data_IF_692237840076
#
_entry.id   IF_692237840076
#
_cell.length_a   1.000
_cell.length_b   1.000
_cell.length_c   1.000
_cell.angle_alpha   90.00
_cell.angle_beta   90.00
_cell.angle_gamma   90.00
#
_symmetry.space_group_name_H-M   'P 1'
#
loop_
_entity.id
_entity.type
_entity.pdbx_description
1 polymer ?
#
# COMPACT_ATOMS: atom_id res chain seq x y z
N UNK A 1 -12.18 0.74 11.97
CA UNK A 1 -13.32 -0.12 11.65
C UNK A 1 -13.82 -0.87 9.90
N UNK A 2 -13.71 0.21 9.38
CA UNK A 2 -14.14 -0.26 8.12
C UNK A 2 -13.19 -0.23 6.90
N UNK A 3 -11.58 -0.84 7.54
CA UNK A 3 -10.45 -0.43 7.22
C UNK A 3 -10.09 -1.82 5.57
N UNK A 4 -10.87 -2.77 5.94
CA UNK A 4 -10.77 -4.31 5.31
C UNK A 4 -12.15 -4.20 4.13
N UNK A 5 -11.59 -4.48 2.92
CA UNK A 5 -12.64 -4.42 1.93
C UNK A 5 -12.55 -5.98 1.31
N UNK A 6 -13.86 -6.64 1.19
CA UNK A 6 -13.53 -7.65 0.63
C UNK A 6 -13.94 -7.74 -0.90
N UNK A 7 -12.71 -8.18 -1.68
CA UNK A 7 -12.94 -8.25 -3.13
C UNK A 7 -13.95 -9.46 -3.67
N UNK A 8 -14.81 -8.71 -4.65
CA UNK A 8 -15.87 -9.75 -5.41
C UNK A 8 -15.18 -9.94 -6.94
N UNK A 9 -14.11 -8.95 -7.50
CA UNK A 9 -13.63 -8.95 -8.81
C UNK A 9 -12.55 -8.54 -8.88
N UNK A 10 -11.50 -8.86 -9.19
CA UNK A 10 -10.37 -8.29 -9.13
C UNK A 10 -9.79 -7.83 -10.16
N UNK A 11 -10.64 -7.41 -11.10
CA UNK A 11 -10.15 -6.98 -12.19
C UNK A 11 -9.27 -7.33 -13.35
N UNK A 12 -8.51 -6.66 -13.38
CA UNK A 12 -6.69 -7.02 -14.27
C UNK A 12 -5.81 -6.42 -13.15
N UNK A 13 -6.29 -6.17 -12.40
CA UNK A 13 -5.06 -6.00 -11.23
C UNK A 13 -4.32 -6.80 -10.19
N UNK A 14 -3.08 -6.91 -9.56
CA UNK A 14 -2.67 -8.03 -9.44
C UNK A 14 -3.03 -9.09 -8.00
N UNK A 15 -4.71 -8.05 -7.57
CA UNK A 15 -5.13 -8.78 -5.85
C UNK A 15 -5.88 -10.06 -6.50
N UNK A 16 -6.50 -10.69 -5.49
CA UNK A 16 -7.41 -12.30 -5.62
C UNK A 16 -8.68 -12.23 -5.47
N UNK A 17 -9.54 -12.59 -5.99
CA UNK A 17 -10.69 -12.69 -5.91
C UNK A 17 -11.06 -13.25 -4.52
N UNK A 18 -12.29 -12.48 -3.96
CA UNK A 18 -12.42 -13.17 -2.34
C UNK A 18 -11.09 -12.90 -1.11
N UNK A 19 -10.77 -12.26 -1.93
CA UNK A 19 -9.65 -12.06 -0.46
C UNK A 19 -9.52 -10.60 -0.15
N UNK A 20 -9.38 -10.43 1.68
CA UNK A 20 -9.25 -9.72 2.50
C UNK A 20 -8.40 -8.66 1.87
N UNK A 21 -7.98 -7.40 1.44
CA UNK A 21 -7.65 -6.20 1.54
C UNK A 21 -7.63 -5.36 1.91
N UNK A 22 -6.53 -4.07 2.12
CA UNK A 22 -6.54 -2.87 3.05
C UNK A 22 -7.31 -2.12 1.97
N UNK A 23 -7.87 -1.08 2.48
CA UNK A 23 -8.87 -0.13 1.26
C UNK A 23 -7.61 1.10 0.91
N UNK A 24 -6.79 0.90 1.38
CA UNK A 24 -5.33 1.86 0.25
C UNK A 24 -4.90 0.87 -0.51
N UNK A 25 -4.42 -0.57 -0.11
CA UNK A 25 -3.99 -1.33 -1.01
C UNK A 25 -4.92 -1.88 -2.20
N UNK A 26 -5.83 -1.66 -2.02
CA UNK A 26 -7.28 -1.59 -3.50
C UNK A 26 -7.13 -0.63 -4.14
N UNK A 27 -7.11 1.01 -3.34
CA UNK A 27 -6.97 1.91 -4.07
C UNK A 27 -5.88 2.32 -4.67
N UNK A 28 -4.56 2.11 -4.38
CA UNK A 28 -3.18 1.94 -5.30
C UNK A 28 -3.24 0.84 -6.21
N UNK A 29 -3.69 -0.29 -6.25
CA UNK A 29 -4.02 -1.71 -7.02
C UNK A 29 -4.61 -0.43 -8.34
N UNK A 30 -6.06 0.01 -7.82
CA UNK A 30 -6.40 0.60 -8.90
C UNK A 30 -5.68 2.01 -9.61
N UNK A 31 -4.93 2.74 -9.09
CA UNK A 31 -4.33 3.72 -9.36
C UNK A 31 -3.77 3.19 -10.25
N UNK A 32 -2.59 1.80 -9.90
CA UNK A 32 -2.30 1.12 -10.75
C UNK A 32 -2.60 0.64 -12.51
N UNK A 33 -3.63 0.29 -12.32
CA UNK A 33 -4.32 0.35 -13.82
C UNK A 33 -4.82 1.47 -14.55
N UNK A 34 -4.85 2.54 -13.31
CA UNK A 34 -5.05 3.77 -14.61
C UNK A 34 -3.95 3.73 -14.99
N UNK A 35 -2.70 4.09 -14.57
CA UNK A 35 -1.40 3.88 -15.05
C UNK A 35 -0.97 3.74 -15.90
N UNK A 36 -1.81 1.88 -16.03
CA UNK A 36 -1.09 1.12 -17.13
C UNK A 36 -2.44 1.65 -18.49
N UNK A 37 -3.28 1.90 -18.25
CA UNK A 37 -4.16 2.37 -18.81
C UNK A 37 -4.15 3.43 -20.17
N UNK A 38 -3.49 5.15 -18.83
CA UNK A 38 -2.73 5.91 -19.42
C UNK A 38 -1.40 5.46 -20.65
N UNK A 39 -1.05 4.59 -20.04
CA UNK A 39 0.09 4.59 -20.82
C UNK A 39 0.38 3.62 -22.13
N UNK A 40 -1.40 3.50 -22.46
CA UNK A 40 -1.76 2.35 -23.50
C UNK A 40 -1.71 0.84 -23.63
N UNK A 41 -1.81 0.12 -22.25
CA UNK A 41 -2.29 -0.64 -21.45
C UNK A 41 -3.29 -1.31 -22.47
N UNK A 42 -4.42 -2.43 -22.93
CA UNK A 42 -5.62 -2.65 -23.43
C UNK A 42 -5.36 -3.98 -22.89
N UNK A 43 -6.43 -4.62 -22.86
CA UNK A 43 -6.60 -5.84 -22.86
C UNK A 43 -7.24 -6.41 -24.26
N UNK A 44 -6.93 -8.06 -24.12
CA UNK A 44 -7.20 -8.95 -25.75
C UNK A 44 -8.29 -8.23 -26.30
N UNK A 45 -9.19 -7.85 -25.94
CA UNK A 45 -10.59 -7.86 -26.62
C UNK A 45 -10.89 -6.01 -26.83
N UNK A 46 -9.45 -5.37 -26.24
CA UNK A 46 -8.91 -3.95 -27.22
C UNK A 46 -9.47 -2.91 -26.07
N UNK A 47 -10.07 -3.47 -24.95
CA UNK A 47 -11.12 -2.22 -24.06
C UNK A 47 -10.00 -1.84 -23.25
N UNK A 48 -10.44 -0.99 -21.84
CA UNK A 48 -9.43 -0.60 -20.60
C UNK A 48 -9.43 -1.63 -20.35
N UNK A 49 -8.12 -1.84 -18.75
CA UNK A 49 -8.00 -2.91 -18.18
C UNK A 49 -9.50 -2.54 -16.81
N UNK A 50 -9.65 -3.60 -16.50
CA UNK A 50 -10.50 -3.25 -15.52
C UNK A 50 -9.91 -2.88 -14.14
N UNK A 51 -10.82 -2.08 -13.02
CA UNK A 51 -10.22 -1.98 -11.46
C UNK A 51 -10.82 -3.26 -10.76
N UNK A 52 -10.56 -3.53 -9.76
CA UNK A 52 -11.00 -4.44 -8.61
C UNK A 52 -11.82 -3.85 -8.00
N UNK A 53 -13.18 -4.40 -7.98
CA UNK A 53 -14.13 -4.22 -7.15
C UNK A 53 -14.41 -5.00 -6.12
N UNK A 54 -15.02 -4.22 -4.61
CA UNK A 54 -15.55 -5.14 -3.63
C UNK A 54 -15.88 -4.65 -2.81
N UNK A 55 -16.47 -5.40 -1.98
CA UNK A 55 -17.54 -4.63 -0.47
C UNK A 55 -16.64 -4.53 0.90
N UNK A 56 -16.82 -3.26 1.07
CA UNK A 56 -16.40 -2.88 2.51
C UNK A 56 -16.97 -3.58 3.71
N UNK A 57 -16.27 -4.00 4.48
CA UNK A 57 -15.89 -4.78 5.32
C UNK A 57 -16.31 -4.23 7.00
N UNK A 58 -17.38 -3.66 7.56
CA UNK A 58 -17.48 -3.56 9.13
C UNK A 58 -16.93 -4.74 9.93
N UNK A 59 -15.77 -4.65 10.57
CA UNK A 59 -14.92 -5.17 11.48
C UNK A 59 -15.17 -5.01 13.17
N UNK A 60 -15.24 -5.57 13.96
CA UNK A 60 -15.61 -5.33 14.81
C UNK A 60 -14.26 -5.00 15.58
N UNK A 61 -13.40 -4.36 16.92
CA UNK A 61 -12.58 -3.59 16.96
C UNK A 61 -11.35 -4.86 17.28
N UNK A 62 -12.04 -6.12 17.97
CA UNK A 62 -10.68 -7.02 18.00
C UNK A 62 -10.43 -7.85 16.93
N UNK A 63 -10.81 -8.48 16.10
CA UNK A 63 -11.18 -8.64 14.58
C UNK A 63 -10.22 -7.45 13.77
N UNK A 64 -10.31 -6.49 13.87
CA UNK A 64 -9.92 -5.35 12.88
C UNK A 64 -8.47 -4.61 13.67
N UNK A 65 -8.24 -5.21 14.58
CA UNK A 65 -6.80 -5.05 15.55
C UNK A 65 -5.99 -6.35 15.01
N UNK A 66 -6.81 -7.62 14.78
CA UNK A 66 -6.10 -8.92 14.55
C UNK A 66 -5.18 -8.35 13.17
N UNK A 67 -6.48 -7.97 12.01
CA UNK A 67 -6.12 -8.01 10.86
C UNK A 67 -5.48 -7.02 10.78
N UNK A 68 -4.41 -6.40 11.13
CA UNK A 68 -3.19 -5.42 10.80
C UNK A 68 -2.24 -5.98 9.89
N UNK A 69 -1.70 -5.43 9.07
CA UNK A 69 -0.46 -5.97 8.00
C UNK A 69 0.78 -6.15 8.57
N UNK A 70 1.02 -5.42 9.97
CA UNK A 70 1.91 -5.21 10.86
C UNK A 70 1.57 -7.14 11.45
N UNK A 71 2.60 -8.26 11.85
CA UNK A 71 2.51 -9.20 12.69
C UNK A 71 2.83 -8.97 14.15
N UNK A 72 3.82 -7.73 13.90
CA UNK A 72 4.70 -7.29 15.44
C UNK A 72 3.07 -6.95 16.42
N UNK A 73 2.60 -6.23 15.83
CA UNK A 73 1.77 -5.35 16.26
C UNK A 73 0.45 -5.94 16.72
N UNK A 74 -0.02 -7.31 15.53
CA UNK A 74 -1.06 -8.00 15.89
C UNK A 74 -0.97 -9.02 16.94
N UNK A 75 0.77 -9.29 17.05
CA UNK A 75 0.77 -10.42 18.45
C UNK A 75 0.93 -10.04 19.71
N UNK A 76 1.75 -8.51 19.86
CA UNK A 76 1.03 -7.64 21.13
C UNK A 76 0.04 -7.49 21.28
N UNK A 77 -1.35 -7.86 20.55
CA UNK A 77 -2.84 -7.35 20.72
C UNK A 77 -3.23 -8.27 21.85
N UNK A 78 -3.34 -9.72 21.02
CA UNK A 78 -3.77 -11.00 21.65
C UNK A 78 -3.32 -11.66 20.29
N UNK A 79 -3.95 -13.28 20.87
CA UNK A 79 -3.46 -14.32 19.73
C UNK A 79 -2.08 -14.74 19.06
N UNK A 80 -1.22 -14.72 20.03
CA UNK A 80 -0.06 -14.57 20.05
C UNK A 80 0.59 -15.53 19.00
N UNK A 81 0.23 -16.75 19.51
CA UNK A 81 0.86 -18.13 19.02
C UNK A 81 0.28 -18.07 17.69
N UNK A 82 -0.78 -17.62 17.63
CA UNK A 82 -1.23 -18.13 15.98
C UNK A 82 -1.11 -17.02 15.28
N UNK A 83 -0.57 -15.65 15.67
CA UNK A 83 -0.31 -14.72 14.75
C UNK A 83 0.95 -15.03 13.92
N UNK A 84 2.11 -15.46 15.24
CA UNK A 84 3.29 -15.70 15.09
C UNK A 84 3.87 -16.92 14.39
N UNK A 85 2.87 -17.89 14.20
CA UNK A 85 3.00 -19.06 13.33
C UNK A 85 2.34 -19.05 12.01
N UNK A 86 1.63 -18.19 11.45
CA UNK A 86 0.42 -18.13 10.26
C UNK A 86 1.69 -16.66 9.90
N UNK A 87 2.20 -15.70 10.58
CA UNK A 87 3.89 -14.68 10.04
C UNK A 87 4.97 -16.06 9.60
N UNK A 88 4.97 -16.96 10.36
CA UNK A 88 6.31 -17.43 9.99
C UNK A 88 6.04 -18.57 8.64
N UNK A 89 4.59 -19.51 9.09
CA UNK A 89 4.48 -19.90 7.77
C UNK A 89 4.21 -19.10 6.51
N UNK A 90 3.69 -17.46 6.25
CA UNK A 90 4.05 -17.39 5.21
C UNK A 90 5.09 -16.27 4.86
N UNK A 91 6.23 -16.50 5.70
CA UNK A 91 7.55 -15.50 5.54
C UNK A 91 7.31 -13.85 5.65
N UNK A 92 6.32 -13.59 6.22
CA UNK A 92 5.83 -12.23 6.61
C UNK A 92 7.02 -11.23 6.69
N UNK A 93 7.24 -9.94 6.39
CA UNK A 93 7.89 -8.91 6.77
C UNK A 93 7.17 -8.01 7.33
N UNK A 94 7.76 -7.81 8.47
CA UNK A 94 6.93 -6.08 9.19
C UNK A 94 7.83 -5.01 8.71
N UNK A 95 7.21 -4.25 7.79
CA UNK A 95 7.74 -2.90 7.13
C UNK A 95 7.79 -1.54 8.77
N UNK A 96 7.21 -2.02 9.50
CA UNK A 96 7.62 -0.99 10.80
C UNK A 96 6.86 0.33 10.71
N UNK A 97 6.16 0.51 9.88
CA UNK A 97 5.40 1.73 9.66
C UNK A 97 4.21 2.40 10.96
N UNK A 98 4.11 1.19 11.25
CA UNK A 98 3.16 1.97 12.75
C UNK A 98 3.40 2.48 13.70
N UNK A 99 2.89 2.47 15.54
CA UNK A 99 3.38 3.09 16.02
C UNK A 99 3.82 1.96 17.09
N UNK A 100 3.15 0.78 17.10
CA UNK A 100 3.70 -0.14 18.35
C UNK A 100 4.91 -1.20 17.72
N UNK A 101 5.43 -1.29 16.64
CA UNK A 101 6.24 -2.14 16.20
C UNK A 101 7.88 -1.43 16.12
N UNK A 102 7.29 0.18 16.27
CA UNK A 102 8.14 0.55 16.47
C UNK A 102 8.74 0.98 18.05
N UNK A 103 7.72 0.77 18.98
CA UNK A 103 7.63 0.77 20.64
C UNK A 103 8.46 -0.66 20.82
N UNK A 104 7.83 -1.61 20.14
CA UNK A 104 8.46 -2.69 20.49
C UNK A 104 9.58 -2.99 20.79
N UNK A 105 10.46 -2.62 19.48
CA UNK A 105 11.72 -2.47 19.30
C UNK A 105 12.66 -1.87 19.49
N UNK A 106 12.16 -0.61 20.22
CA UNK A 106 12.79 0.59 20.56
C UNK A 106 12.98 1.35 19.91
N UNK A 107 12.49 1.60 18.56
CA UNK A 107 12.72 2.45 17.46
C UNK A 107 11.85 4.01 17.64
N UNK A 108 12.13 5.58 17.06
CA UNK A 108 11.48 6.21 16.96
C UNK A 108 10.47 5.61 16.46
N UNK A 109 8.83 6.32 17.36
CA UNK A 109 7.65 6.37 16.49
C UNK A 109 7.43 7.36 15.41
N UNK A 110 6.62 6.68 14.46
CA UNK A 110 6.56 7.51 13.52
C UNK A 110 5.41 9.20 13.39
N UNK A 111 5.12 9.21 14.51
CA UNK A 111 4.22 10.09 15.14
C UNK A 111 5.03 11.58 16.18
N UNK A 112 4.66 12.70 15.91
CA UNK A 112 5.93 13.86 16.79
C UNK A 112 6.96 14.25 16.67
N UNK A 113 7.97 13.84 17.51
CA UNK A 113 9.40 14.34 17.35
C UNK A 113 9.88 13.15 16.19
N UNK A 114 9.44 11.95 16.21
CA UNK A 114 10.35 10.94 15.37
C UNK A 114 9.55 11.33 13.88
N UNK A 115 8.69 11.81 13.54
CA UNK A 115 8.19 12.24 12.24
C UNK A 115 9.37 13.21 11.40
N UNK A 116 10.35 13.70 11.91
CA UNK A 116 11.56 14.23 11.15
C UNK A 116 12.33 13.11 10.39
N UNK A 117 12.44 12.04 11.72
CA UNK A 117 13.38 11.38 11.30
C UNK A 117 13.17 10.70 10.05
N UNK A 118 11.99 10.01 10.08
CA UNK A 118 10.98 9.21 9.40
C UNK A 118 10.50 9.99 7.62
N UNK A 119 10.28 11.39 7.75
CA UNK A 119 10.88 12.02 6.48
C UNK A 119 12.17 11.85 5.75
N UNK A 120 13.52 11.99 6.80
CA UNK A 120 14.62 12.08 6.41
C UNK A 120 15.25 10.48 5.83
N UNK A 121 14.75 9.60 5.90
CA UNK A 121 14.54 8.74 5.89
C UNK A 121 14.08 8.43 4.33
N UNK A 122 12.87 8.65 4.28
CA UNK A 122 12.31 8.45 2.79
C UNK A 122 12.51 9.07 1.84
N UNK A 123 13.13 10.32 2.26
CA UNK A 123 13.65 11.48 1.16
C UNK A 123 15.35 10.85 0.78
N UNK A 124 15.91 10.08 1.46
CA UNK A 124 17.00 8.96 1.21
C UNK A 124 16.97 8.18 0.31
N UNK A 125 15.43 7.67 0.58
CA UNK A 125 15.53 5.97 0.03
C UNK A 125 14.91 6.82 -1.42
N UNK A 126 14.04 7.98 -1.85
CA UNK A 126 13.42 8.23 -2.82
C UNK A 126 14.07 9.91 -3.16
N UNK A 127 14.97 10.14 -3.89
CA UNK A 127 15.60 11.21 -4.01
C UNK A 127 14.33 11.72 -5.10
N UNK A 128 13.91 12.86 -4.60
CA UNK A 128 13.20 13.95 -5.36
C UNK A 128 13.23 13.75 -6.96
N UNK A 129 12.34 13.23 -7.80
CA UNK A 129 12.26 13.42 -8.94
C UNK A 129 12.94 14.54 -9.80
N UNK A 130 14.12 14.77 -10.07
CA UNK A 130 14.79 16.07 -11.08
C UNK A 130 13.94 16.69 -11.12
N UNK A 131 13.54 17.91 -11.14
CA UNK A 131 12.19 18.79 -11.89
C UNK A 131 13.13 18.79 -13.13
N UNK A 132 12.34 18.12 -14.32
CA UNK A 132 12.64 18.21 -15.64
C UNK A 132 12.08 19.49 -15.97
N UNK A 133 13.53 20.70 -15.73
CA UNK A 133 13.18 21.61 -16.67
C UNK A 133 14.13 21.77 -17.34
N UNK A 134 13.12 21.20 -18.79
CA UNK A 134 13.74 21.62 -20.16
C UNK A 134 12.69 22.38 -21.17
N UNK A 135 12.35 23.47 -20.51
CA UNK A 135 11.85 24.77 -21.93
C UNK A 135 12.31 24.32 -23.09
N UNK A 136 11.92 23.81 -23.76
CA UNK A 136 12.33 23.35 -25.42
C UNK A 136 11.92 24.63 -26.15
N UNK A 137 13.12 25.50 -26.04
CA UNK A 137 13.03 26.68 -26.98
C UNK A 137 13.31 26.07 -28.49
N UNK A 138 11.86 26.31 -28.89
CA UNK A 138 12.06 25.38 -30.90
C UNK A 138 13.03 27.36 -31.00
N UNK A 139 14.04 26.64 -31.73
CA UNK A 139 14.54 27.76 -32.39
C UNK A 139 14.14 28.18 -34.16
N UNK A 140 13.33 29.34 -33.73
CA UNK A 140 12.16 29.79 -34.94
C UNK A 140 13.60 30.01 -36.28
N UNK A 141 13.38 29.35 -36.69
CA UNK A 141 13.81 29.14 -38.52
C UNK A 141 13.68 30.66 -39.43
N UNK A 142 14.46 31.74 -38.84
CA UNK A 142 13.92 32.62 -39.83
C UNK A 142 14.82 32.70 -41.13
N UNK A 143 14.42 32.62 -42.30
CA UNK A 143 14.07 32.45 -44.31
C UNK A 143 15.04 34.05 -43.90
#
# INVERSE_FOLDING_TARGET
MMRKVRLEDAGDTKLLDGSMVDVLNLDDANTEVDRRNAAGERREDGELLRHAEGTQLLMGITKASLATDSFLSAASFQETTKVLTEAAIKGKIDHLLGLKENVIIGKLIPAGTGLAAYKEFAEELVPAPVASGAEDEIPMFED
#
